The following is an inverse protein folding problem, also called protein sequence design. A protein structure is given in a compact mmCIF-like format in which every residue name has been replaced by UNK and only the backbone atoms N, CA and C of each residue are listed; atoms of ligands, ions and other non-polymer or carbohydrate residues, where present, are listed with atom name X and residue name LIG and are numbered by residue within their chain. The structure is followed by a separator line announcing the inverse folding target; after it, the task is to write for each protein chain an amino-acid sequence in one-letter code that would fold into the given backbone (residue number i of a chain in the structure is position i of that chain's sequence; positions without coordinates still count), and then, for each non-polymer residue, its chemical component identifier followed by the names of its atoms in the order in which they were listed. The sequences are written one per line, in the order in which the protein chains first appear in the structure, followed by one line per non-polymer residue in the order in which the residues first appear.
data_IF_445888804280
#
_entry.id   IF_445888804280
#
_cell.length_a   1.000
_cell.length_b   1.000
_cell.length_c   1.000
_cell.angle_alpha   90.00
_cell.angle_beta   90.00
_cell.angle_gamma   90.00
#
_symmetry.space_group_name_H-M   'P 1'
#
loop_
_entity.id
_entity.type
_entity.pdbx_description
1 polymer ?
#
# COMPACT_ATOMS: atom_id res chain seq x y z
N UNK A 1 2.89 -5.15 -9.90
CA UNK A 1 3.46 -4.50 -10.82
C UNK A 1 4.55 -5.96 -11.80
N UNK A 2 4.89 -5.52 -13.43
CA UNK A 2 5.31 -6.86 -13.70
C UNK A 2 6.62 -6.94 -14.06
N UNK A 3 7.24 -5.68 -14.13
CA UNK A 3 8.52 -5.61 -14.18
C UNK A 3 9.95 -5.01 -13.04
N UNK A 4 9.34 -5.95 -11.62
CA UNK A 4 10.15 -5.66 -10.33
C UNK A 4 10.57 -4.46 -9.97
N UNK A 5 9.99 -2.99 -10.66
CA UNK A 5 10.17 -1.67 -10.26
C UNK A 5 9.70 -1.03 -8.92
N UNK A 6 10.14 -0.29 -8.23
CA UNK A 6 9.55 0.22 -7.18
C UNK A 6 8.65 1.12 -7.37
N UNK A 7 7.27 0.61 -6.78
CA UNK A 7 6.12 0.87 -6.36
C UNK A 7 5.94 2.29 -5.12
N UNK A 8 4.89 2.98 -5.84
CA UNK A 8 4.30 4.16 -4.69
C UNK A 8 3.21 3.98 -4.45
N UNK A 9 1.94 3.81 -3.53
CA UNK A 9 1.05 4.65 -3.47
C UNK A 9 0.50 6.08 -2.85
N UNK A 10 0.03 6.80 -3.41
CA UNK A 10 0.17 8.08 -3.33
C UNK A 10 -1.36 8.52 -2.59
N UNK A 11 -2.19 9.39 -1.65
CA UNK A 11 -3.47 9.98 -1.74
C UNK A 11 -3.74 11.33 -2.31
N UNK A 12 -4.45 11.14 -3.32
CA UNK A 12 -4.88 12.65 -4.09
C UNK A 12 -6.05 12.74 -3.57
N UNK A 13 -6.71 13.73 -2.38
CA UNK A 13 -8.15 13.73 -1.98
C UNK A 13 -8.63 12.46 -1.20
N UNK A 14 -9.44 11.85 -2.21
CA UNK A 14 -10.21 10.54 -1.94
C UNK A 14 -9.66 9.69 -2.94
N UNK A 15 -8.56 9.74 -3.59
CA UNK A 15 -8.23 8.93 -4.83
C UNK A 15 -7.18 8.76 -4.65
N UNK A 16 -6.60 7.17 -4.38
CA UNK A 16 -5.29 6.69 -4.57
C UNK A 16 -4.85 6.53 -5.39
N UNK A 17 -3.59 7.13 -6.06
CA UNK A 17 -2.79 6.79 -7.43
C UNK A 17 -1.44 5.69 -6.85
N UNK A 18 -0.71 5.07 -8.17
CA UNK A 18 0.07 4.14 -7.91
C UNK A 18 0.56 4.89 -9.04
N UNK A 19 2.17 4.61 -8.32
CA UNK A 19 2.90 5.50 -9.27
C UNK A 19 4.12 4.47 -9.60
N UNK A 20 5.06 3.80 -10.47
CA UNK A 20 5.81 3.22 -10.67
C UNK A 20 7.55 4.11 -11.11
N UNK A 21 8.94 3.62 -10.83
CA UNK A 21 9.93 4.11 -11.21
C UNK A 21 10.44 3.54 -12.62
N UNK A 22 10.08 4.22 -13.23
CA UNK A 22 10.70 4.56 -14.74
C UNK A 22 11.90 5.33 -14.79
N UNK A 23 12.89 4.40 -16.39
CA UNK A 23 13.70 5.12 -16.33
C UNK A 23 13.45 6.39 -17.67
N UNK A 24 13.47 7.35 -17.78
CA UNK A 24 12.64 8.27 -19.19
C UNK A 24 14.41 8.36 -20.20
N UNK A 25 13.45 9.35 -21.09
CA UNK A 25 14.85 9.26 -22.39
C UNK A 25 16.57 9.67 -21.98
N UNK A 26 16.02 10.67 -21.16
CA UNK A 26 17.72 11.05 -20.59
C UNK A 26 18.31 10.09 -19.61
N UNK A 27 17.45 8.87 -19.22
CA UNK A 27 18.33 8.46 -18.52
C UNK A 27 18.16 8.79 -17.24
N UNK A 28 17.73 9.34 -16.55
CA UNK A 28 16.70 9.77 -15.11
C UNK A 28 15.81 8.82 -15.26
N UNK A 29 15.80 8.77 -13.24
CA UNK A 29 14.51 7.55 -13.20
C UNK A 29 13.55 8.56 -12.35
N UNK A 30 12.74 8.20 -12.79
CA UNK A 30 11.38 9.27 -12.21
C UNK A 30 10.50 8.53 -12.03
N UNK A 31 9.21 9.12 -11.02
CA UNK A 31 8.20 8.98 -11.40
C UNK A 31 6.80 8.93 -11.94
N UNK A 32 6.47 7.92 -12.24
CA UNK A 32 5.48 8.15 -13.85
C UNK A 32 4.32 7.79 -12.92
N UNK A 33 2.86 8.19 -12.84
CA UNK A 33 1.95 7.78 -12.32
C UNK A 33 1.18 6.49 -13.56
N UNK A 34 0.59 5.60 -12.74
CA UNK A 34 0.29 4.23 -13.63
C UNK A 34 -1.09 4.95 -13.79
N UNK A 35 -1.61 3.91 -14.55
CA UNK A 35 -3.41 4.39 -15.35
C UNK A 35 -3.61 3.84 -14.16
N UNK A 36 -3.37 2.84 -13.40
CA UNK A 36 -4.66 2.48 -12.64
C UNK A 36 -5.17 3.46 -11.32
N UNK A 37 -5.97 4.30 -11.20
CA UNK A 37 -6.56 5.28 -10.04
C UNK A 37 -7.75 4.80 -9.53
N UNK A 38 -7.65 4.74 -7.50
CA UNK A 38 -8.89 4.23 -7.18
C UNK A 38 -9.51 4.84 -6.36
N UNK A 39 -10.68 5.38 -6.80
CA UNK A 39 -11.26 5.95 -5.96
C UNK A 39 -11.91 5.30 -4.10
N UNK A 40 -11.38 6.44 -3.39
CA UNK A 40 -12.17 5.75 -2.38
C UNK A 40 -13.68 5.94 -1.99
N UNK A 41 -14.22 7.15 -2.38
CA UNK A 41 -15.45 7.37 -2.33
C UNK A 41 -16.85 5.88 -2.75
N UNK A 42 -17.38 6.03 -1.91
CA UNK A 42 -18.29 4.95 -1.82
C UNK A 42 -17.53 3.08 -1.48
N UNK A 43 -16.47 3.63 -1.40
CA UNK A 43 -15.67 2.39 -0.72
C UNK A 43 -15.47 2.37 0.42
N UNK A 44 -15.67 3.41 1.05
CA UNK A 44 -15.49 3.54 2.58
C UNK A 44 -16.85 4.41 3.52
N UNK A 45 -17.63 3.37 4.40
CA UNK A 45 -19.01 3.74 5.37
C UNK A 45 -19.15 4.99 5.67
N UNK A 46 -18.17 6.00 5.29
CA UNK A 46 -18.45 7.32 5.44
C UNK A 46 -18.43 8.34 4.84
N UNK A 47 -19.09 9.62 4.70
CA UNK A 47 -19.39 10.39 3.50
C UNK A 47 -18.19 11.64 3.52
N UNK A 48 -17.48 11.77 4.41
CA UNK A 48 -15.84 12.27 4.67
C UNK A 48 -14.94 12.20 5.16
N UNK A 49 -14.61 10.78 4.89
CA UNK A 49 -14.07 10.18 5.66
C UNK A 49 -12.37 10.77 5.85
N UNK A 50 -12.32 11.28 7.02
CA UNK A 50 -10.18 11.37 6.98
C UNK A 50 -9.35 9.72 6.72
N UNK A 51 -8.88 10.15 5.84
CA UNK A 51 -8.38 8.77 5.22
C UNK A 51 -6.56 9.25 5.06
N UNK A 52 -5.86 8.02 5.38
CA UNK A 52 -4.26 8.25 5.00
C UNK A 52 -3.84 6.63 4.86
N UNK A 53 -3.08 6.62 3.62
CA UNK A 53 -1.94 5.65 3.54
C UNK A 53 -1.33 5.54 4.40
N UNK A 54 -1.30 3.96 5.07
CA UNK A 54 -0.52 3.19 6.01
C UNK A 54 0.57 2.31 5.79
N UNK A 55 0.36 1.89 4.77
CA UNK A 55 1.28 1.33 3.94
C UNK A 55 0.74 0.54 2.65
N UNK A 56 1.67 0.24 1.69
CA UNK A 56 1.60 -0.71 0.91
C UNK A 56 2.02 -1.80 0.43
N UNK A 57 1.97 -2.75 0.27
CA UNK A 57 2.29 -4.18 -0.42
C UNK A 57 2.72 -4.12 -1.51
N UNK A 58 3.42 -4.82 -2.39
CA UNK A 58 3.70 -4.45 -3.73
C UNK A 58 3.70 -6.31 -4.64
N UNK A 59 4.08 -7.06 -3.44
CA UNK A 59 4.05 -8.33 -3.67
C UNK A 59 2.65 -8.82 -3.00
N UNK A 60 2.02 -8.39 -2.23
CA UNK A 60 0.88 -9.33 -2.45
C UNK A 60 -0.34 -8.02 -3.28
N UNK A 61 0.10 -7.00 -3.71
CA UNK A 61 -0.76 -5.45 -4.49
C UNK A 61 -1.80 -5.04 -3.64
N UNK A 62 -1.32 -4.93 -2.09
CA UNK A 62 -2.28 -4.77 -0.94
C UNK A 62 -2.01 -3.30 0.15
N UNK A 63 -3.34 -2.69 0.12
CA UNK A 63 -3.05 -1.24 0.65
C UNK A 63 -3.62 -1.12 1.68
N UNK A 64 -3.21 -0.43 2.99
CA UNK A 64 -3.73 -0.09 4.28
C UNK A 64 -4.11 1.19 4.33
N UNK A 65 -4.81 1.19 4.66
CA UNK A 65 -5.55 2.92 4.86
C UNK A 65 -5.78 2.61 6.45
N UNK A 66 -5.91 4.08 6.81
CA UNK A 66 -6.42 4.55 8.26
C UNK A 66 -7.23 5.43 8.87
N UNK A 67 -8.17 4.95 8.83
CA UNK A 67 -9.72 6.31 8.85
C UNK A 67 -10.15 6.24 10.94
N UNK A 68 -10.75 7.35 10.77
CA UNK A 68 -11.47 7.41 12.18
C UNK A 68 -12.30 5.93 12.74
N UNK A 69 -12.59 5.38 12.15
CA UNK A 69 -13.13 3.96 12.35
C UNK A 69 -12.17 2.66 12.33
N UNK A 70 -10.73 3.03 12.18
CA UNK A 70 -10.31 1.94 12.02
C UNK A 70 -9.47 1.80 10.73
N UNK A 71 -8.87 0.66 10.52
CA UNK A 71 -7.78 0.13 9.48
C UNK A 71 -8.46 -0.56 8.31
N UNK A 72 -8.48 -0.19 7.26
CA UNK A 72 -8.69 -1.36 6.12
C UNK A 72 -8.17 -1.32 4.97
N UNK A 73 -7.60 -2.74 4.48
CA UNK A 73 -7.31 -3.40 3.43
C UNK A 73 -7.68 -2.99 2.22
N UNK A 74 -7.24 -2.64 1.25
CA UNK A 74 -7.81 -2.56 -0.23
C UNK A 74 -6.86 -4.14 -1.40
N UNK A 75 -7.04 -4.79 -1.64
CA UNK A 75 -6.92 -5.36 -2.22
C UNK A 75 -6.96 -5.16 -4.04
N UNK A 76 -5.84 -4.65 -4.46
CA UNK A 76 -6.04 -3.89 -5.61
C UNK A 76 -6.10 -4.70 -6.90
N UNK A 77 -5.54 -6.33 -7.00
CA UNK A 77 -6.27 -6.90 -8.00
C UNK A 77 -7.94 -7.38 -8.03
N UNK A 78 -8.19 -7.69 -6.92
CA UNK A 78 -9.64 -7.75 -7.05
C UNK A 78 -10.70 -6.60 -6.64
N UNK A 79 -9.95 -5.48 -6.12
CA UNK A 79 -10.48 -4.71 -5.57
C UNK A 79 -11.54 -4.62 -4.63
N UNK A 80 -11.01 -5.73 -3.52
CA UNK A 80 -12.52 -5.94 -2.71
C UNK A 80 -11.65 -5.36 -1.27
N UNK A 81 -12.27 -4.86 0.08
CA UNK A 81 -11.75 -4.09 1.16
C UNK A 81 -12.31 -5.10 1.96
N UNK A 82 -11.42 -4.93 3.18
CA UNK A 82 -11.81 -5.69 4.60
C UNK A 82 -11.09 -4.96 5.56
N UNK A 83 -12.01 -4.55 6.54
CA UNK A 83 -12.34 -4.20 7.58
C UNK A 83 -11.23 -5.00 8.59
N UNK A 84 -9.36 -4.55 8.43
CA UNK A 84 -8.62 -5.41 9.10
C UNK A 84 -8.41 -4.99 11.08
N UNK A 85 -8.75 -3.41 11.27
CA UNK A 85 -8.64 -3.52 12.68
C UNK A 85 -9.87 -1.96 13.44
N UNK A 86 -11.29 -2.72 13.93
CA UNK A 86 -11.91 -1.83 14.44
C UNK A 86 -11.19 -1.22 15.67
N UNK A 87 -11.38 0.53 15.29
CA UNK A 87 -11.19 1.14 16.67
C UNK A 87 -11.77 2.35 16.52
N UNK A 88 -12.09 3.17 17.51
CA UNK A 88 -12.90 4.90 17.64
C UNK A 88 -12.13 5.98 17.29
N UNK A 89 -10.79 5.38 17.05
CA UNK A 89 -9.71 6.78 16.84
C UNK A 89 -8.95 6.50 15.40
N UNK A 90 -8.57 7.60 14.94
CA UNK A 90 -7.34 7.36 14.10
C UNK A 90 -6.01 6.88 14.43
N UNK A 91 -5.50 6.28 13.61
CA UNK A 91 -3.57 6.04 14.24
C UNK A 91 -2.98 5.43 13.43
N UNK A 92 -1.83 6.14 13.15
CA UNK A 92 -1.08 6.28 12.49
C UNK A 92 0.20 4.91 12.84
N UNK A 93 -0.45 3.83 13.19
CA UNK A 93 0.58 2.58 13.21
C UNK A 93 0.99 2.42 12.43
N UNK A 94 2.50 3.20 11.82
CA UNK A 94 3.25 2.74 11.06
C UNK A 94 3.23 1.29 9.96
N UNK A 95 2.18 1.16 9.16
CA UNK A 95 2.41 -0.33 8.50
C UNK A 95 3.85 -0.34 7.42
N UNK A 96 4.92 -1.34 8.21
CA UNK A 96 5.85 -1.71 7.10
C UNK A 96 5.92 -2.91 6.51
N UNK A 97 5.20 -3.18 5.39
CA UNK A 97 4.93 -4.42 4.49
C UNK A 97 6.92 -4.45 3.80
N UNK A 98 7.86 -4.12 4.44
CA UNK A 98 8.56 -4.30 4.01
C UNK A 98 8.97 -6.46 3.21
N UNK A 99 8.68 -7.09 2.77
CA UNK A 99 9.30 -8.32 2.79
C UNK A 99 11.21 -8.56 2.70
N UNK A 100 11.63 -7.80 2.23
CA UNK A 100 13.08 -6.98 1.86
C UNK A 100 13.82 -6.43 1.98
N UNK A 101 14.90 -6.13 3.42
CA UNK A 101 15.83 -5.49 3.17
C UNK A 101 16.65 -6.35 2.43
N UNK A 102 17.17 -5.86 1.01
CA UNK A 102 18.33 -6.64 0.00
C UNK A 102 19.52 -6.50 1.25
N UNK A 103 19.71 -7.00 2.33
CA UNK A 103 20.88 -7.40 2.86
C UNK A 103 22.06 -8.32 2.38
N UNK A 104 22.77 -7.75 1.12
CA UNK A 104 24.34 -8.32 0.65
C UNK A 104 25.09 -8.34 1.59
N UNK A 105 24.41 -10.15 2.68
CA UNK A 105 25.30 -10.34 3.48
C UNK A 105 24.82 -11.85 3.74
N UNK A 106 26.12 -12.96 2.98
CA UNK A 106 25.60 -13.94 2.92
C UNK A 106 25.07 -14.68 4.40
N UNK A 107 24.55 -15.78 4.13
CA UNK A 107 24.89 -17.18 5.02
C UNK A 107 23.36 -16.91 6.00
N UNK A 108 22.64 -18.62 6.15
CA UNK A 108 22.23 -18.74 7.12
C UNK A 108 20.91 -18.22 7.32
N UNK A 109 19.52 -19.77 6.87
CA UNK A 109 18.28 -19.43 6.65
C UNK A 109 17.40 -18.98 7.77
N UNK A 110 16.62 -18.58 7.99
CA UNK A 110 15.35 -18.45 8.88
C UNK A 110 14.08 -18.67 8.74
N UNK A 111 13.39 -20.02 9.30
CA UNK A 111 12.31 -21.02 9.32
C UNK A 111 11.14 -19.55 9.66
N UNK A 112 10.17 -18.95 8.45
CA UNK A 112 9.36 -18.37 9.28
C UNK A 112 7.83 -19.24 10.09
N UNK A 113 7.70 -18.38 11.34
CA UNK A 113 6.86 -18.73 11.81
C UNK A 113 5.58 -17.85 11.45
N UNK A 114 4.35 -18.64 11.25
CA UNK A 114 3.22 -17.66 10.74
C UNK A 114 2.55 -17.42 12.02
N UNK A 115 2.59 -16.19 11.86
CA UNK A 115 1.73 -15.30 12.61
C UNK A 115 0.35 -15.23 12.03
N UNK A 116 -0.41 -16.71 12.61
CA UNK A 116 -2.20 -16.05 12.26
C UNK A 116 -2.69 -14.30 12.22
N UNK A 117 -3.02 -14.17 11.85
CA UNK A 117 -4.00 -12.49 12.27
C UNK A 117 -4.99 -12.64 11.29
#
# INVERSE_FOLDING_TARGET
MEDGGLGLAALSGLTVQLWERKLNCDGVVGWVLLQKTIPLEGLLPSTKPLVFIVGYDEDTNAIVLSTGIGNFMIQLDSMQIKHIIKRNDMCIDMFYPYHNFYTAGRGVGWKWVELEL
#
